data_IF_471761775431
#
_entry.id   IF_471761775431
#
_cell.length_a   1.000
_cell.length_b   1.000
_cell.length_c   1.000
_cell.angle_alpha   90.00
_cell.angle_beta   90.00
_cell.angle_gamma   90.00
#
_symmetry.space_group_name_H-M   'P 1'
#
loop_
_entity.id
_entity.type
_entity.pdbx_description
1 polymer ?
#
# COMPACT_ATOMS: atom_id res chain seq x y z
N UNK A 1 7.83 -3.18 38.62
CA UNK A 1 7.47 -4.04 37.23
C UNK A 1 7.86 -3.33 35.94
N UNK A 2 8.63 -4.42 35.39
CA UNK A 2 8.61 -3.29 33.83
C UNK A 2 7.81 -3.51 33.40
N UNK A 3 6.94 -2.37 32.68
CA UNK A 3 5.88 -2.46 32.01
C UNK A 3 6.74 -2.52 30.46
N UNK A 4 6.30 -3.43 29.55
CA UNK A 4 6.54 -4.43 28.17
C UNK A 4 5.69 -3.54 27.46
N UNK A 5 6.23 -3.29 26.32
CA UNK A 5 5.42 -2.71 25.46
C UNK A 5 5.93 -3.77 23.98
N UNK A 6 5.12 -4.20 23.37
CA UNK A 6 5.79 -4.08 21.51
C UNK A 6 4.95 -3.54 20.59
N UNK A 7 5.63 -2.79 19.80
CA UNK A 7 4.86 -2.12 18.17
C UNK A 7 5.26 -2.59 17.20
N UNK A 8 4.15 -3.53 16.31
CA UNK A 8 4.07 -4.00 14.82
C UNK A 8 4.24 -3.46 14.09
N UNK A 9 4.99 -3.26 12.87
CA UNK A 9 4.58 -2.95 11.95
C UNK A 9 3.91 -3.57 10.65
N UNK A 10 2.48 -3.04 10.25
CA UNK A 10 1.68 -4.09 9.75
C UNK A 10 2.21 -4.90 8.59
N UNK A 11 2.63 -4.30 7.29
CA UNK A 11 3.23 -4.63 5.96
C UNK A 11 4.31 -5.32 6.27
N UNK A 12 5.04 -4.96 6.89
CA UNK A 12 6.35 -5.38 7.43
C UNK A 12 6.37 -6.48 8.37
N UNK A 13 5.47 -7.02 9.47
CA UNK A 13 5.26 -7.82 10.55
C UNK A 13 4.14 -8.85 10.58
N UNK A 14 3.06 -8.39 10.30
CA UNK A 14 1.85 -8.58 10.71
C UNK A 14 0.96 -9.44 9.17
N UNK A 15 1.42 -8.54 8.27
CA UNK A 15 0.73 -9.21 6.83
C UNK A 15 1.77 -10.20 5.98
N UNK A 16 1.11 -11.21 5.40
CA UNK A 16 1.56 -12.16 4.18
C UNK A 16 1.61 -10.95 2.85
N UNK A 17 2.33 -10.60 2.36
CA UNK A 17 2.29 -9.65 1.62
C UNK A 17 2.05 -9.81 0.12
N UNK A 18 1.08 -9.79 -0.66
CA UNK A 18 1.53 -9.89 -2.27
C UNK A 18 1.44 -8.74 -3.22
N UNK A 19 2.25 -8.81 -3.97
CA UNK A 19 2.60 -7.50 -4.76
C UNK A 19 2.93 -7.61 -6.34
N UNK A 20 2.11 -6.69 -7.22
CA UNK A 20 2.75 -7.07 -8.52
C UNK A 20 2.70 -5.49 -9.25
N UNK A 21 3.74 -5.77 -9.84
CA UNK A 21 4.19 -4.32 -10.84
C UNK A 21 4.35 -4.70 -12.72
N UNK A 22 3.52 -4.51 -13.45
CA UNK A 22 3.53 -4.63 -14.52
C UNK A 22 4.12 -3.32 -15.49
N UNK A 23 5.69 -4.12 -15.68
CA UNK A 23 6.53 -3.24 -16.72
C UNK A 23 5.26 -2.51 -18.16
N UNK A 24 4.99 -1.55 -18.55
CA UNK A 24 4.56 -1.01 -19.42
C UNK A 24 5.01 -1.24 -20.79
N UNK A 25 6.46 -1.12 -20.81
CA UNK A 25 7.36 -0.86 -21.68
C UNK A 25 7.14 -2.70 -22.69
N UNK A 26 7.52 -3.53 -21.70
CA UNK A 26 7.67 -5.05 -21.63
C UNK A 26 6.12 -5.65 -21.78
N UNK A 27 5.40 -5.39 -21.45
CA UNK A 27 4.29 -6.34 -20.75
C UNK A 27 4.54 -7.12 -19.86
N UNK A 28 5.38 -7.30 -18.89
CA UNK A 28 6.14 -8.27 -18.09
C UNK A 28 5.43 -7.78 -16.81
N UNK A 29 5.04 -8.99 -16.21
CA UNK A 29 4.34 -8.47 -14.75
C UNK A 29 5.43 -9.24 -13.92
N UNK A 30 5.85 -8.38 -12.77
CA UNK A 30 6.48 -9.05 -11.75
C UNK A 30 5.75 -9.49 -10.45
N UNK A 31 6.05 -10.27 -10.01
CA UNK A 31 5.37 -10.89 -8.46
C UNK A 31 6.49 -10.90 -7.34
N UNK A 32 5.86 -10.84 -6.15
CA UNK A 32 6.49 -10.93 -5.12
C UNK A 32 7.61 -9.77 -4.31
N UNK A 33 7.06 -8.65 -5.26
CA UNK A 33 8.44 -7.25 -5.46
C UNK A 33 8.25 -6.70 -4.31
N UNK A 34 8.80 -5.94 -4.04
CA UNK A 34 8.96 -4.78 -2.76
C UNK A 34 8.95 -3.47 -3.65
N UNK A 35 8.07 -2.91 -4.13
CA UNK A 35 7.38 -2.15 -4.86
C UNK A 35 8.15 -0.66 -4.18
N UNK A 36 8.67 -0.71 -3.22
CA UNK A 36 9.05 1.06 -2.71
C UNK A 36 10.74 0.57 -3.11
N UNK A 37 10.90 -0.96 -3.38
CA UNK A 37 12.74 -1.17 -3.47
C UNK A 37 12.76 -0.62 -5.08
N UNK A 38 11.84 -1.03 -5.60
CA UNK A 38 11.70 -0.81 -7.24
C UNK A 38 11.96 0.83 -7.12
N UNK A 39 10.78 1.56 -6.74
CA UNK A 39 10.77 2.98 -6.91
C UNK A 39 12.44 3.50 -6.28
N UNK A 40 12.75 2.72 -5.64
CA UNK A 40 14.47 2.93 -5.10
C UNK A 40 15.31 3.23 -6.23
N UNK A 41 14.89 1.86 -6.96
CA UNK A 41 16.10 1.87 -8.45
C UNK A 41 16.63 3.47 -8.99
N UNK A 42 15.12 3.99 -9.19
CA UNK A 42 15.66 5.64 -10.31
C UNK A 42 15.12 6.55 -8.86
N UNK A 43 15.93 7.82 -8.78
CA UNK A 43 15.60 8.71 -7.93
C UNK A 43 14.21 9.77 -8.38
N UNK A 44 13.70 9.60 -9.62
CA UNK A 44 12.85 10.39 -10.11
C UNK A 44 11.37 9.30 -9.97
N UNK A 45 11.75 8.02 -9.96
CA UNK A 45 10.37 7.44 -9.70
C UNK A 45 9.56 7.70 -8.48
N UNK A 46 8.20 8.10 -8.76
CA UNK A 46 7.39 7.80 -7.54
C UNK A 46 6.15 6.92 -7.34
N UNK A 47 5.60 6.31 -6.01
CA UNK A 47 4.37 5.43 -6.17
C UNK A 47 3.35 6.22 -5.96
N UNK A 48 2.73 6.27 -6.90
CA UNK A 48 1.04 6.98 -6.77
C UNK A 48 -0.30 5.60 -6.40
N UNK A 49 -0.61 6.16 -5.39
CA UNK A 49 -2.00 5.45 -4.91
C UNK A 49 -2.96 5.41 -5.17
N UNK A 50 -4.18 5.14 -6.20
CA UNK A 50 -5.06 5.17 -6.73
C UNK A 50 -6.63 4.57 -5.60
N UNK A 51 -6.80 5.87 -5.22
CA UNK A 51 -8.11 5.79 -4.31
C UNK A 51 -9.45 4.87 -5.30
N UNK A 52 -9.37 3.74 -5.80
CA UNK A 52 -10.39 2.98 -6.28
C UNK A 52 -10.51 1.76 -5.95
N UNK A 53 -11.96 2.12 -5.71
CA UNK A 53 -12.34 0.41 -4.96
C UNK A 53 -12.08 -1.06 -6.27
N UNK A 54 -11.24 -1.82 -5.77
CA UNK A 54 -10.91 -2.93 -6.27
C UNK A 54 -12.19 -3.77 -7.45
N UNK A 55 -12.84 -3.73 -7.12
CA UNK A 55 -14.42 -4.30 -7.74
C UNK A 55 -14.90 -3.46 -8.70
N UNK A 56 -14.96 -2.00 -8.39
CA UNK A 56 -15.07 -1.19 -9.56
C UNK A 56 -14.36 -1.03 -10.01
N UNK A 57 -12.64 -1.01 -10.27
CA UNK A 57 -11.79 -1.34 -11.46
C UNK A 57 -11.93 -2.36 -12.33
N UNK A 58 -12.35 -3.60 -11.56
CA UNK A 58 -12.56 -4.75 -12.55
C UNK A 58 -13.67 -5.07 -12.96
N UNK A 59 -14.45 -4.15 -12.90
CA UNK A 59 -15.78 -4.11 -13.88
C UNK A 59 -15.99 -3.13 -15.31
N UNK A 60 -14.27 -2.40 -15.38
CA UNK A 60 -13.98 -1.33 -15.86
C UNK A 60 -14.01 -1.86 -17.66
N UNK A 61 -13.96 -1.21 -18.57
CA UNK A 61 -13.61 -1.06 -19.95
C UNK A 61 -12.12 -1.10 -19.87
N UNK A 62 -11.61 -2.47 -19.96
CA UNK A 62 -9.81 -2.59 -20.22
C UNK A 62 -9.42 -1.44 -20.88
N UNK A 63 -9.53 -1.47 -22.68
CA UNK A 63 -9.48 -0.71 -23.12
C UNK A 63 -9.38 0.98 -22.67
N UNK A 64 -9.89 1.33 -21.79
CA UNK A 64 -9.63 2.83 -21.42
C UNK A 64 -8.60 3.45 -20.65
N UNK A 65 -8.39 4.42 -21.29
CA UNK A 65 -6.75 5.19 -20.56
C UNK A 65 -7.20 5.66 -19.30
N UNK A 66 -6.18 5.14 -18.67
CA UNK A 66 -6.03 5.27 -17.16
C UNK A 66 -6.20 6.98 -16.18
N UNK A 67 -5.46 7.61 -17.47
CA UNK A 67 -6.00 9.35 -17.11
C UNK A 67 -7.43 9.54 -16.93
N UNK A 68 -7.86 9.05 -17.74
CA UNK A 68 -9.33 9.21 -18.01
C UNK A 68 -10.47 8.77 -17.19
N UNK A 69 -9.93 7.51 -16.64
CA UNK A 69 -10.57 7.10 -15.82
C UNK A 69 -10.61 7.85 -14.85
N UNK A 70 -9.29 8.24 -13.85
CA UNK A 70 -9.03 9.08 -13.00
C UNK A 70 -10.03 10.09 -12.91
N UNK A 71 -9.89 11.08 -14.08
CA UNK A 71 -10.87 12.04 -14.44
C UNK A 71 -11.90 11.85 -14.12
N UNK A 72 -12.12 11.13 -14.82
CA UNK A 72 -14.11 10.82 -14.98
C UNK A 72 -15.00 10.48 -13.86
N UNK A 73 -13.92 9.38 -13.05
CA UNK A 73 -14.60 8.81 -11.97
C UNK A 73 -14.07 9.79 -11.01
N UNK A 74 -13.47 10.68 -10.88
CA UNK A 74 -12.75 11.60 -9.95
C UNK A 74 -12.21 11.03 -8.69
N UNK A 75 -11.08 10.01 -9.39
CA UNK A 75 -10.28 8.69 -8.29
C UNK A 75 -9.14 10.23 -7.63
N UNK A 76 -9.33 10.24 -6.26
CA UNK A 76 -8.17 10.45 -6.16
C UNK A 76 -6.70 9.80 -5.56
N UNK A 77 -5.57 10.76 -5.80
CA UNK A 77 -4.44 9.86 -5.57
C UNK A 77 -3.88 10.75 -4.65
N UNK A 78 -3.09 10.11 -3.91
CA UNK A 78 -1.71 10.27 -2.85
C UNK A 78 -0.47 9.66 -3.32
N UNK A 79 0.95 10.40 -3.10
CA UNK A 79 1.98 9.84 -3.29
C UNK A 79 2.63 8.60 -2.17
N UNK A 80 2.89 7.83 -2.21
CA UNK A 80 2.90 6.88 -1.12
C UNK A 80 4.37 6.78 -0.73
N UNK A 81 5.40 6.82 -1.92
CA UNK A 81 6.80 6.95 -1.47
C UNK A 81 7.39 7.72 -3.02
N UNK A 82 8.46 8.33 -2.65
CA UNK A 82 9.58 9.24 -3.62
C UNK A 82 10.79 9.55 -3.17
N UNK A 83 11.57 9.66 -4.04
CA UNK A 83 12.87 9.64 -3.31
C UNK A 83 13.20 11.27 -3.86
N UNK A 84 12.62 12.11 -4.44
CA UNK A 84 12.52 13.45 -4.69
C UNK A 84 11.12 14.23 -4.04
N UNK A 85 10.94 15.39 -3.96
CA UNK A 85 9.99 15.76 -3.84
C UNK A 85 9.25 16.15 -5.32
N UNK A 86 7.80 15.13 -5.24
CA UNK A 86 7.27 14.84 -6.27
C UNK A 86 5.68 15.72 -5.53
N UNK A 87 4.71 16.90 -6.25
CA UNK A 87 3.56 17.39 -6.04
C UNK A 87 2.46 16.43 -6.58
N UNK A 88 1.53 16.66 -5.84
CA UNK A 88 -0.02 16.14 -6.60
C UNK A 88 -0.29 16.50 -8.07
N UNK A 89 -0.24 18.04 -8.00
CA UNK A 89 -0.40 18.14 -9.45
C UNK A 89 0.97 17.99 -10.11
N UNK A 90 2.15 18.10 -9.71
CA UNK A 90 2.95 17.40 -11.23
C UNK A 90 2.41 16.01 -11.49
N UNK A 91 2.58 14.98 -10.49
CA UNK A 91 1.71 13.51 -10.84
C UNK A 91 0.44 13.59 -11.77
N UNK A 92 -0.50 14.34 -10.92
CA UNK A 92 -1.66 14.50 -12.38
C UNK A 92 -0.85 14.83 -13.61
N UNK A 93 -0.93 16.08 -13.54
CA UNK A 93 0.22 16.34 -14.82
C UNK A 93 0.60 15.00 -15.72
N UNK A 94 1.63 14.68 -15.13
CA UNK A 94 2.31 13.25 -15.70
C UNK A 94 1.55 11.95 -16.03
N UNK A 95 0.13 11.68 -15.32
CA UNK A 95 -0.85 10.92 -15.47
C UNK A 95 -1.71 11.20 -16.83
N UNK A 96 -1.73 12.69 -16.42
CA UNK A 96 -2.53 13.03 -17.95
C UNK A 96 -1.95 13.41 -18.97
N UNK A 97 -0.72 13.35 -18.97
CA UNK A 97 -0.15 13.05 -20.62
C UNK A 97 0.43 11.99 -20.66
N UNK A 98 0.24 10.53 -19.97
CA UNK A 98 0.40 9.35 -20.26
C UNK A 98 -0.42 9.08 -21.51
N UNK A 99 0.24 8.31 -22.13
CA UNK A 99 -0.73 7.64 -23.99
C UNK A 99 -0.75 6.39 -23.85
N UNK A 100 0.19 5.49 -22.92
CA UNK A 100 -0.12 4.05 -22.69
C UNK A 100 -0.80 3.23 -22.08
N UNK A 101 -0.84 3.98 -20.47
CA UNK A 101 -1.55 3.26 -19.72
C UNK A 101 -3.02 2.95 -19.70
N UNK A 102 -3.47 1.28 -19.73
CA UNK A 102 -4.56 1.23 -19.83
C UNK A 102 -5.24 1.32 -18.43
N UNK A 103 -6.40 0.85 -18.45
CA UNK A 103 -7.18 -0.01 -17.26
C UNK A 103 -6.72 -1.17 -17.31
N UNK A 104 -6.85 -2.08 -18.47
CA UNK A 104 -6.17 -3.21 -18.69
C UNK A 104 -5.18 -3.50 -17.52
N UNK A 105 -3.74 -2.73 -17.73
CA UNK A 105 -2.52 -2.81 -17.02
C UNK A 105 -2.80 -2.85 -15.41
N UNK A 106 -3.41 -2.07 -14.95
CA UNK A 106 -4.21 -1.72 -13.03
C UNK A 106 -4.63 -3.50 -13.09
N UNK A 107 -6.01 -3.83 -14.20
CA UNK A 107 -6.81 -5.44 -14.05
C UNK A 107 -5.81 -6.33 -13.71
N UNK A 108 -4.63 -6.36 -14.46
CA UNK A 108 -4.14 -7.28 -14.80
C UNK A 108 -3.23 -7.64 -13.50
N UNK A 109 -2.77 -6.11 -12.93
CA UNK A 109 -1.57 -6.30 -11.79
C UNK A 109 -2.46 -6.43 -10.11
N UNK A 110 -3.77 -6.20 -10.40
CA UNK A 110 -4.80 -6.53 -9.40
C UNK A 110 -5.21 -8.00 -9.59
N UNK A 111 -5.80 -8.45 -10.23
CA UNK A 111 -6.04 -10.04 -10.77
C UNK A 111 -5.07 -11.05 -10.15
N UNK A 112 -3.16 -10.36 -10.23
CA UNK A 112 -2.19 -11.48 -9.50
C UNK A 112 -2.75 -11.21 -8.59
N UNK A 113 -2.75 -10.34 -7.52
CA UNK A 113 -2.75 -9.96 -6.07
C UNK A 113 -4.15 -10.56 -5.85
N UNK A 114 -5.18 -10.39 -6.35
CA UNK A 114 -6.69 -10.89 -5.28
C UNK A 114 -6.67 -12.29 -5.48
N UNK A 115 -5.91 -13.19 -6.31
CA UNK A 115 -6.55 -14.46 -6.24
C UNK A 115 -5.58 -15.08 -5.01
N UNK A 116 -4.76 -14.22 -4.68
CA UNK A 116 -3.71 -14.71 -3.44
C UNK A 116 -3.75 -13.99 -1.95
N UNK A 117 -5.33 -13.34 -1.99
CA UNK A 117 -5.51 -12.47 -1.14
C UNK A 117 -7.06 -12.62 -0.43
N UNK A 118 -7.14 -13.50 0.39
CA UNK A 118 -8.85 -14.00 1.05
C UNK A 118 -9.13 -12.49 1.77
N UNK A 119 -8.69 -11.88 2.05
CA UNK A 119 -8.86 -10.25 2.60
C UNK A 119 -8.71 -9.42 1.38
N UNK A 120 -9.79 -9.56 0.92
CA UNK A 120 -10.12 -8.48 -0.11
C UNK A 120 -10.05 -7.01 0.35
N UNK A 121 -10.45 -7.25 1.63
CA UNK A 121 -10.24 -5.04 2.26
C UNK A 121 -9.07 -4.46 2.03
N UNK A 122 -8.07 -5.53 2.13
CA UNK A 122 -6.36 -5.18 2.33
C UNK A 122 -6.23 -5.52 0.65
N UNK A 123 -6.37 -4.72 -0.05
CA UNK A 123 -6.09 -4.50 -1.35
C UNK A 123 -5.91 -2.89 -2.16
N UNK A 124 -5.23 -2.82 -3.01
CA UNK A 124 -4.80 -1.58 -3.33
C UNK A 124 -4.19 -1.75 -4.81
N UNK A 125 -3.98 -0.66 -5.80
CA UNK A 125 -3.89 -0.76 -6.74
C UNK A 125 -3.17 0.70 -6.82
N UNK A 126 -2.07 1.05 -7.90
CA UNK A 126 -1.51 2.41 -8.35
C UNK A 126 -0.88 2.50 -9.29
N UNK A 127 0.12 3.12 -9.57
CA UNK A 127 1.23 3.35 -10.62
C UNK A 127 2.13 3.92 -10.40
N UNK A 128 3.56 3.24 -10.50
CA UNK A 128 4.63 4.35 -10.47
C UNK A 128 4.94 5.68 -11.97
N UNK A 129 4.98 6.45 -11.48
CA UNK A 129 5.41 7.87 -12.48
C UNK A 129 7.04 7.70 -12.85
N UNK A 130 7.03 8.07 -13.57
CA UNK A 130 8.57 8.62 -13.67
C UNK A 130 9.15 10.31 -13.96
N UNK A 131 9.18 11.40 -13.17
CA UNK A 131 9.00 12.53 -13.11
C UNK A 131 10.11 12.73 -14.07
N UNK A 132 11.30 12.44 -14.39
CA UNK A 132 12.17 12.68 -15.97
C UNK A 132 11.65 12.75 -16.94
N UNK A 133 10.63 11.46 -17.10
CA UNK A 133 10.30 10.80 -18.13
C UNK A 133 9.04 11.42 -18.70
N UNK A 134 8.34 11.51 -17.63
CA UNK A 134 6.91 12.23 -17.45
C UNK A 134 6.16 11.15 -17.96
N UNK A 135 6.24 10.19 -17.48
CA UNK A 135 5.38 8.75 -18.22
C UNK A 135 4.62 7.88 -17.12
N UNK A 136 4.39 6.92 -17.52
CA UNK A 136 4.27 5.88 -16.74
C UNK A 136 4.81 4.58 -17.19
N UNK A 137 5.68 3.95 -15.60
CA UNK A 137 6.67 2.81 -16.33
C UNK A 137 6.17 1.95 -15.87
N UNK A 138 4.72 2.02 -14.72
CA UNK A 138 5.13 0.97 -13.77
C UNK A 138 3.30 1.07 -13.53
N UNK A 139 2.57 -0.11 -14.05
CA UNK A 139 1.32 -0.38 -12.93
C UNK A 139 1.60 -1.70 -11.80
N UNK A 140 0.68 -0.71 -10.49
CA UNK A 140 0.84 -1.82 -9.07
C UNK A 140 -0.40 -2.22 -8.58
N UNK A 141 0.03 -3.26 -7.83
CA UNK A 141 -1.01 -3.60 -6.88
C UNK A 141 -0.21 -4.25 -5.52
N UNK A 142 -1.02 -3.75 -4.21
CA UNK A 142 -0.39 -4.67 -3.17
C UNK A 142 -1.65 -5.07 -2.39
N UNK A 143 -1.38 -6.44 -1.73
CA UNK A 143 -2.81 -7.21 -1.19
C UNK A 143 -1.64 -7.81 0.28
N UNK A 144 -2.58 -7.73 1.01
CA UNK A 144 -1.97 -8.67 2.15
C UNK A 144 -3.21 -9.37 3.15
N UNK A 145 -2.73 -10.27 3.90
CA UNK A 145 -3.65 -10.96 4.35
C UNK A 145 -2.57 -11.04 6.16
N UNK A 146 -3.57 -10.89 7.32
CA UNK A 146 -2.35 -11.42 8.44
C UNK A 146 -2.22 -12.48 8.46
N UNK A 147 -1.14 -13.13 8.63
CA UNK A 147 -0.83 -14.65 8.92
C UNK A 147 -1.05 -15.08 10.54
N UNK A 148 -1.16 -16.55 9.97
CA UNK A 148 -2.40 -17.63 10.66
C UNK A 148 -1.62 -17.30 12.17
N UNK A 149 -0.71 -17.37 12.13
CA UNK A 149 -0.07 -16.97 13.53
C UNK A 149 0.19 -16.23 14.37
N UNK A 150 -0.17 -14.48 13.66
CA UNK A 150 -0.44 -13.20 13.88
C UNK A 150 -1.24 -13.28 15.19
N UNK A 151 -2.57 -13.61 15.15
CA UNK A 151 -3.40 -13.65 16.70
C UNK A 151 -2.68 -14.23 17.73
N UNK A 152 -2.27 -15.84 17.68
CA UNK A 152 -1.63 -16.54 18.61
C UNK A 152 -0.74 -15.82 18.88
N UNK A 153 0.20 -15.34 18.21
CA UNK A 153 1.32 -14.41 18.68
C UNK A 153 0.53 -12.89 19.60
N UNK A 154 -0.25 -12.03 19.17
CA UNK A 154 -0.64 -11.07 19.84
C UNK A 154 -1.23 -11.84 21.62
N UNK A 155 -2.00 -12.90 21.27
CA UNK A 155 -2.94 -13.98 22.49
C UNK A 155 -1.51 -13.86 23.62
N UNK A 156 -0.58 -14.35 22.70
CA UNK A 156 0.52 -14.65 24.01
C UNK A 156 1.17 -13.63 24.73
N UNK A 157 1.72 -12.67 23.96
CA UNK A 157 1.93 -11.38 24.46
C UNK A 157 0.79 -10.47 25.34
N UNK A 158 -0.61 -10.75 25.64
CA UNK A 158 -1.07 -10.48 26.45
C UNK A 158 -1.58 -11.38 27.30
N UNK A 159 -1.59 -12.54 27.50
CA UNK A 159 -0.89 -13.54 28.35
C UNK A 159 -0.27 -13.50 29.38
N UNK A 160 1.35 -12.55 28.98
CA UNK A 160 2.60 -12.58 29.46
C UNK A 160 2.42 -11.15 30.31
N UNK A 161 0.94 -10.16 29.78
CA UNK A 161 0.73 -8.98 30.44
C UNK A 161 1.27 -7.73 29.56
N UNK A 162 2.03 -7.86 27.97
CA UNK A 162 2.86 -6.83 27.55
C UNK A 162 1.87 -6.70 26.56
N UNK A 163 1.90 -5.18 26.52
CA UNK A 163 0.78 -4.28 25.66
C UNK A 163 1.51 -4.73 24.10
N UNK A 164 0.17 -4.75 23.45
CA UNK A 164 0.49 -4.58 21.84
C UNK A 164 0.12 -3.29 21.50
N UNK A 165 1.04 -3.32 20.10
CA UNK A 165 0.33 -2.15 19.20
C UNK A 165 0.66 -1.79 17.97
N UNK A 166 0.07 -1.25 17.08
CA UNK A 166 0.15 -1.55 15.81
C UNK A 166 0.68 -0.01 15.11
N UNK A 167 1.49 0.31 14.06
CA UNK A 167 2.22 1.90 13.70
C UNK A 167 2.18 1.50 12.25
N UNK A 168 1.58 1.31 11.46
CA UNK A 168 1.85 1.48 10.14
C UNK A 168 1.57 2.64 9.16
N UNK A 169 2.68 2.80 7.73
CA UNK A 169 2.41 3.90 6.71
C UNK A 169 0.96 3.66 6.01
N UNK A 170 0.19 2.68 5.92
CA UNK A 170 -1.07 2.94 6.02
C UNK A 170 -1.93 3.63 6.21
N UNK A 171 -3.54 3.35 5.80
CA UNK A 171 -4.55 4.01 6.04
C UNK A 171 -4.81 3.66 7.62
N UNK A 172 -5.50 4.59 8.53
CA UNK A 172 -6.13 4.15 9.61
C UNK A 172 -6.57 3.14 9.87
N UNK A 173 -7.82 3.05 8.75
CA UNK A 173 -8.87 2.17 8.53
C UNK A 173 -8.27 0.82 7.73
N UNK A 174 -7.19 1.02 7.53
CA UNK A 174 -6.83 -0.23 6.71
C UNK A 174 -5.71 -1.40 7.90
N UNK A 175 -5.33 -0.08 8.79
CA UNK A 175 -4.56 -0.59 10.37
C UNK A 175 -5.10 -1.02 11.38
N UNK A 176 -6.75 -0.67 11.23
CA UNK A 176 -7.67 -0.89 12.51
C UNK A 176 -8.22 -2.79 11.86
N UNK A 177 -8.49 -2.63 10.74
CA UNK A 177 -9.25 -3.73 10.24
C UNK A 177 -7.91 -4.71 10.23
N UNK A 178 -6.69 -4.69 10.52
CA UNK A 178 -5.74 -5.74 10.57
C UNK A 178 -6.06 -5.87 12.24
N UNK A 179 -5.84 -4.87 12.84
CA UNK A 179 -5.98 -5.48 14.39
C UNK A 179 -7.31 -5.98 15.04
N UNK A 180 -8.24 -5.68 14.69
CA UNK A 180 -9.56 -6.15 14.68
C UNK A 180 -9.34 -7.89 14.36
N UNK A 181 -8.54 -7.92 13.50
CA UNK A 181 -8.44 -9.46 12.78
C UNK A 181 -7.40 -10.14 14.12
N UNK A 182 -6.82 -9.83 14.16
CA UNK A 182 -5.33 -10.47 15.38
C UNK A 182 -5.69 -9.84 17.01
N UNK A 183 -6.63 -9.15 17.21
CA UNK A 183 -7.13 -8.88 19.08
C UNK A 183 -6.31 -7.92 19.41
N UNK A 184 -5.82 -7.24 18.41
CA UNK A 184 -5.17 -5.49 18.81
C UNK A 184 -6.42 -4.62 19.13
N UNK A 185 -6.15 -3.98 20.29
CA UNK A 185 -6.98 -2.79 20.53
C UNK A 185 -6.88 -1.30 19.78
N UNK A 186 -8.46 -1.30 19.55
CA UNK A 186 -8.20 -0.13 18.04
C UNK A 186 -7.50 0.88 18.74
N UNK A 187 -7.93 1.69 19.64
CA UNK A 187 -6.79 2.39 20.48
C UNK A 187 -5.00 2.27 20.68
N UNK A 188 -4.71 1.24 20.41
CA UNK A 188 -3.62 0.47 20.04
C UNK A 188 -2.95 0.76 18.23
N UNK A 189 -4.09 1.44 17.59
CA UNK A 189 -3.30 1.70 16.25
C UNK A 189 -3.26 2.81 15.83
N UNK A 190 -1.59 3.16 14.81
CA UNK A 190 -1.49 4.07 14.85
C UNK A 190 -1.06 3.96 12.98
N UNK A 191 -2.22 4.49 11.97
CA UNK A 191 -2.18 4.42 10.46
C UNK A 191 -1.35 5.88 10.41
N UNK A 192 -1.06 6.26 9.03
CA UNK A 192 -0.54 7.35 8.65
C UNK A 192 1.15 7.40 9.07
N UNK A 193 1.43 6.19 9.90
CA UNK A 193 2.68 6.47 10.32
C UNK A 193 4.23 7.14 9.46
N UNK A 194 4.63 7.62 9.61
CA UNK A 194 6.07 7.72 8.87
C UNK A 194 7.26 7.32 9.67
N UNK A 195 8.27 6.93 9.62
CA UNK A 195 9.67 6.54 10.42
C UNK A 195 9.62 7.84 11.37
N UNK A 196 9.49 8.79 11.46
CA UNK A 196 9.38 9.60 12.60
C UNK A 196 8.42 9.63 13.40
N UNK A 197 7.29 9.73 12.80
CA UNK A 197 6.21 9.47 13.53
C UNK A 197 6.15 8.37 14.51
N UNK A 198 6.53 6.65 13.57
CA UNK A 198 7.08 5.46 14.72
C UNK A 198 8.06 5.62 15.67
N UNK A 199 9.25 6.78 15.40
CA UNK A 199 9.92 6.69 16.65
C UNK A 199 9.31 7.44 17.78
N UNK A 200 8.32 8.70 17.73
CA UNK A 200 7.56 9.10 18.22
C UNK A 200 6.91 8.59 19.01
N UNK A 201 5.91 7.11 18.50
CA UNK A 201 5.07 6.75 19.06
C UNK A 201 6.00 5.79 20.50
N UNK A 202 7.03 5.21 19.85
CA UNK A 202 8.08 4.44 20.96
C UNK A 202 8.57 5.02 21.90
N UNK A 203 8.96 6.55 21.79
CA UNK A 203 9.03 7.90 23.01
C UNK A 203 7.83 7.90 23.77
N UNK A 204 6.77 8.13 23.36
CA UNK A 204 5.68 8.19 24.07
C UNK A 204 4.98 6.82 24.99
N UNK A 205 5.57 5.65 24.50
CA UNK A 205 5.22 4.19 25.24
C UNK A 205 6.24 4.40 26.42
N UNK A 206 7.69 4.90 26.65
CA UNK A 206 8.50 4.42 27.44
C UNK A 206 8.07 5.62 28.52
N UNK A 207 7.24 6.41 28.77
CA UNK A 207 7.25 7.47 29.80
C UNK A 207 5.65 6.77 30.53
#
# INVERSE_FOLDING_TARGET
MVKTAVVFDSAGTLLDMYRAAKDLRSGSIYYDIVTTDLAGTNPDFAIIILHIEPEQLMQMDGSYPVHRCIKELNVKIDIGCSKKSLSIDEAHSIISSDPLALVSDLQEVLEAVWDRCDNKQYLGVGLMVDAARRCIPYTLSTGGCPYPEAEDVVSQLEALGVDTFIASGDKQEDVEMVSRSIGVKKEHTFGLSTPQRKCRIIRELKL
#
